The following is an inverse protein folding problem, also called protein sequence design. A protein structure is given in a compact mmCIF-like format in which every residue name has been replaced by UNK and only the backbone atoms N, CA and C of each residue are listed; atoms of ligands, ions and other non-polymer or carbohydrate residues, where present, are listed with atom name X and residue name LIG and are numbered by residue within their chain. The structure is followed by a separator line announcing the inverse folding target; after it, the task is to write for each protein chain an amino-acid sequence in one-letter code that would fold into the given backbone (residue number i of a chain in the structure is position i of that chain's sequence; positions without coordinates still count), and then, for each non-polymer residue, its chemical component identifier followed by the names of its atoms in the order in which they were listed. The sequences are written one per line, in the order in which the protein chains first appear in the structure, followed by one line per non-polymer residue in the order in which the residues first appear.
data_IF_154147136864
#
_entry.id   IF_154147136864
#
_cell.length_a   1.000
_cell.length_b   1.000
_cell.length_c   1.000
_cell.angle_alpha   90.00
_cell.angle_beta   90.00
_cell.angle_gamma   90.00
#
_symmetry.space_group_name_H-M   'P 1'
#
loop_
_entity.id
_entity.type
_entity.pdbx_description
1 polymer ?
#
# COMPACT_ATOMS: atom_id res chain seq x y z
N UNK A 1 -13.63 9.22 -2.13
CA UNK A 1 -13.78 8.51 -2.24
C UNK A 1 -12.85 7.03 -1.66
N UNK A 2 -11.85 6.93 -1.16
CA UNK A 2 -11.27 6.37 0.04
C UNK A 2 -12.48 5.91 1.15
N UNK A 3 -12.93 7.02 1.48
CA UNK A 3 -14.15 7.30 2.31
C UNK A 3 -15.32 6.26 2.18
N UNK A 4 -15.76 6.20 1.01
CA UNK A 4 -16.84 5.01 0.59
C UNK A 4 -16.15 3.25 0.94
N UNK A 5 -14.75 3.18 0.60
CA UNK A 5 -13.81 2.20 0.65
C UNK A 5 -14.00 1.44 2.03
N UNK A 6 -13.54 2.77 2.91
CA UNK A 6 -13.55 3.06 4.31
C UNK A 6 -14.97 2.00 4.94
N UNK A 7 -16.26 2.84 4.71
CA UNK A 7 -17.58 2.24 5.12
C UNK A 7 -18.12 1.14 4.27
N UNK A 8 -17.44 0.84 3.81
CA UNK A 8 -18.01 -0.79 3.06
C UNK A 8 -17.06 -2.05 3.68
N UNK A 9 -16.18 -1.72 5.14
CA UNK A 9 -15.02 -2.32 5.65
C UNK A 9 -13.89 -2.63 5.24
N UNK A 10 -13.31 -2.21 3.59
CA UNK A 10 -11.91 -2.26 3.84
C UNK A 10 -11.01 -1.64 4.79
N UNK A 11 -10.30 -2.76 5.23
CA UNK A 11 -9.31 -2.04 6.00
C UNK A 11 -8.01 -0.81 5.57
N UNK A 12 -7.07 -1.93 4.44
CA UNK A 12 -5.90 -1.53 3.83
C UNK A 12 -6.63 -0.85 2.45
N UNK A 13 -5.57 0.40 2.14
CA UNK A 13 -5.69 0.60 0.60
C UNK A 13 -3.93 0.52 0.27
N UNK A 14 -4.00 -0.46 -0.50
CA UNK A 14 -2.17 -0.01 -1.35
C UNK A 14 -2.33 0.84 -2.74
N UNK A 15 -1.16 1.05 -2.68
CA UNK A 15 -0.46 1.47 -4.10
C UNK A 15 0.38 1.23 -4.58
N UNK A 16 0.27 0.40 -6.15
CA UNK A 16 2.11 0.17 -6.85
C UNK A 16 2.40 1.11 -7.66
N UNK A 17 3.79 1.89 -7.33
CA UNK A 17 3.46 3.11 -8.05
C UNK A 17 5.30 2.38 -8.74
N UNK A 18 4.95 2.94 -10.39
CA UNK A 18 6.54 2.42 -10.91
C UNK A 18 7.50 3.84 -10.50
N UNK A 19 8.66 3.28 -10.42
CA UNK A 19 9.73 4.58 -9.95
C UNK A 19 10.60 5.12 -11.11
N UNK A 20 11.16 5.72 -10.97
CA UNK A 20 10.88 7.20 -10.33
C UNK A 20 9.54 8.17 -10.71
N UNK A 21 8.72 7.82 -9.63
CA UNK A 21 7.62 9.59 -10.00
C UNK A 21 6.97 10.18 -8.75
N UNK A 22 7.78 11.55 -8.61
CA UNK A 22 7.52 11.98 -7.25
C UNK A 22 6.28 12.82 -7.21
N UNK A 23 5.81 13.16 -8.64
CA UNK A 23 4.61 13.44 -7.89
C UNK A 23 3.22 12.61 -7.50
N UNK A 24 3.48 11.31 -7.91
CA UNK A 24 2.73 10.25 -7.88
C UNK A 24 2.93 9.75 -6.10
N UNK A 25 3.92 9.80 -5.68
CA UNK A 25 4.77 9.86 -4.08
C UNK A 25 4.22 11.07 -3.28
N UNK A 26 4.10 12.20 -3.62
CA UNK A 26 3.71 13.29 -3.01
C UNK A 26 2.31 12.99 -2.44
N UNK A 27 1.63 12.57 -3.73
CA UNK A 27 0.17 13.01 -4.10
C UNK A 27 -0.12 11.74 -2.81
N UNK A 28 0.02 10.79 -3.02
CA UNK A 28 0.14 9.09 -2.00
C UNK A 28 0.52 9.92 -0.27
N UNK A 29 1.60 10.20 -0.10
CA UNK A 29 2.04 11.39 1.34
C UNK A 29 1.19 12.11 1.62
N UNK A 30 0.45 13.11 0.56
CA UNK A 30 -0.44 13.98 1.32
C UNK A 30 -1.53 13.29 1.83
N UNK A 31 -2.10 12.13 1.63
CA UNK A 31 -3.07 11.39 1.83
C UNK A 31 -3.24 10.15 2.78
N UNK A 32 -1.93 10.43 3.39
CA UNK A 32 -1.61 9.66 4.67
C UNK A 32 -0.92 8.16 4.52
N UNK A 33 -0.61 8.02 2.75
CA UNK A 33 -0.12 6.74 2.52
C UNK A 33 1.39 6.63 3.53
N UNK A 34 2.01 5.56 3.76
CA UNK A 34 3.19 4.79 4.15
C UNK A 34 3.93 3.87 2.97
N UNK A 35 5.31 4.07 2.88
CA UNK A 35 6.20 3.13 2.70
C UNK A 35 5.81 1.59 2.86
N UNK A 36 5.34 0.96 2.48
CA UNK A 36 4.97 -0.85 2.72
C UNK A 36 6.54 -1.41 1.68
N UNK A 37 7.10 -1.00 0.77
CA UNK A 37 8.25 -1.82 0.06
C UNK A 37 8.78 -0.95 -1.26
N UNK A 38 9.60 -1.42 -1.39
CA UNK A 38 10.27 -1.82 -2.97
C UNK A 38 10.73 -2.96 -3.65
N UNK A 39 9.91 -3.09 -4.81
CA UNK A 39 10.62 -4.47 -5.79
C UNK A 39 11.58 -3.49 -6.78
N UNK A 40 12.46 -4.25 -6.70
CA UNK A 40 13.96 -3.48 -7.60
C UNK A 40 13.60 -3.91 -8.69
N UNK A 41 13.88 -3.32 -10.08
CA UNK A 41 13.80 -3.34 -11.19
C UNK A 41 13.11 -5.20 -11.31
N UNK A 42 11.82 -4.74 -11.44
CA UNK A 42 10.91 -5.62 -11.28
C UNK A 42 10.09 -5.85 -12.74
N UNK A 43 10.06 -4.93 -13.44
CA UNK A 43 9.57 -4.88 -14.63
C UNK A 43 10.48 -3.99 -15.82
N UNK A 44 10.13 -4.67 -17.07
CA UNK A 44 10.47 -4.23 -18.38
C UNK A 44 9.47 -3.43 -18.85
N UNK A 45 10.49 -1.88 -19.37
CA UNK A 45 8.72 -1.30 -20.04
C UNK A 45 9.83 -0.23 -20.98
N UNK A 46 9.52 0.18 -21.98
CA UNK A 46 10.19 1.13 -22.44
C UNK A 46 11.55 1.19 -22.56
N UNK A 47 11.71 0.13 -22.95
CA UNK A 47 13.70 -0.38 -22.82
C UNK A 47 14.97 -0.09 -21.25
N UNK A 48 14.04 -0.40 -20.63
CA UNK A 48 14.61 -0.10 -19.18
C UNK A 48 13.94 -1.23 -17.80
N UNK A 49 14.35 -1.38 -17.09
CA UNK A 49 13.79 -2.20 -15.76
C UNK A 49 13.32 -1.17 -14.95
N UNK A 50 12.10 -1.46 -14.12
CA UNK A 50 11.63 -0.07 -13.61
C UNK A 50 11.61 -0.47 -11.76
N UNK A 51 11.37 -0.12 -11.20
CA UNK A 51 11.40 -0.47 -9.48
C UNK A 51 9.51 0.00 -9.45
N UNK A 52 9.12 -0.90 -8.46
CA UNK A 52 7.99 -0.35 -8.03
C UNK A 52 7.83 -0.23 -6.27
N UNK A 53 7.37 1.25 -6.30
CA UNK A 53 7.39 1.39 -4.51
C UNK A 53 5.70 1.23 -4.16
N UNK A 54 5.32 0.15 -3.25
CA UNK A 54 4.64 -0.32 -2.79
C UNK A 54 4.12 0.42 -1.49
N UNK A 55 2.97 1.33 -1.45
CA UNK A 55 2.44 2.29 -0.48
C UNK A 55 1.02 1.42 0.19
N UNK A 56 1.14 2.11 1.48
CA UNK A 56 0.13 1.56 2.29
C UNK A 56 -1.13 2.74 3.08
N UNK A 57 -2.02 2.70 2.82
CA UNK A 57 -2.89 3.34 3.73
C UNK A 57 -3.65 2.66 4.66
N UNK A 58 -4.14 2.50 5.99
CA UNK A 58 -4.77 2.52 6.58
C UNK A 58 -6.32 2.84 6.53
N UNK A 59 -7.81 2.87 6.41
CA UNK A 59 -8.74 3.34 6.23
C UNK A 59 -9.52 3.38 6.91
N UNK A 60 -9.42 2.20 8.17
CA UNK A 60 -10.17 2.90 9.43
C UNK A 60 -9.42 2.52 10.74
N UNK A 61 -9.34 3.46 11.88
CA UNK A 61 -8.70 3.28 12.93
C UNK A 61 -8.21 2.21 13.60
N UNK A 62 -7.20 1.60 13.57
CA UNK A 62 -6.83 0.09 13.67
C UNK A 62 -7.46 -0.26 15.60
N UNK A 63 -8.51 -0.39 15.83
CA UNK A 63 -9.39 -0.96 16.44
C UNK A 63 -9.15 -2.76 16.32
N UNK A 64 -8.72 -3.17 15.75
CA UNK A 64 -9.28 -4.57 15.35
C UNK A 64 -7.62 -5.66 14.86
N UNK A 65 -6.68 -5.02 15.67
CA UNK A 65 -5.52 -5.07 16.36
C UNK A 65 -4.99 -6.05 17.53
N UNK A 66 -6.13 -6.91 18.23
CA UNK A 66 -6.46 -7.81 19.24
C UNK A 66 -6.58 -9.11 18.95
N UNK A 67 -6.79 -10.22 17.85
CA UNK A 67 -6.80 -11.41 18.26
C UNK A 67 -5.62 -11.66 17.56
N UNK A 68 -4.59 -12.52 18.51
CA UNK A 68 -3.28 -13.33 18.19
C UNK A 68 -3.96 -14.34 16.83
N UNK A 69 -2.84 -14.62 16.07
CA UNK A 69 -3.15 -15.42 15.08
C UNK A 69 -3.56 -16.96 16.04
N UNK A 70 -4.58 -17.28 15.33
CA UNK A 70 -5.15 -19.16 15.73
C UNK A 70 -3.76 -19.52 16.14
N UNK A 71 -3.69 -20.52 16.71
CA UNK A 71 -2.72 -21.27 17.47
C UNK A 71 -2.92 -22.66 16.24
N UNK A 72 -1.94 -23.09 15.47
CA UNK A 72 -2.12 -24.31 14.53
C UNK A 72 -1.84 -25.39 15.45
N UNK A 73 -2.96 -26.18 15.57
CA UNK A 73 -3.15 -27.52 16.39
C UNK A 73 -2.29 -28.28 15.44
N UNK A 74 -1.55 -29.42 16.49
CA UNK A 74 -0.85 -30.18 16.00
C UNK A 74 -1.02 -31.01 15.27
#
# INVERSE_FOLDING_TARGET
MLSRLAARGFRRAFAAIAQPNDASNALHEAFGFQPAGRLRRVGWKHGAWHDVQWWQLDLVACEDEVDPPREIAP
#
